data_IF_743400343438
#
_entry.id   IF_743400343438
#
_cell.length_a   1.000
_cell.length_b   1.000
_cell.length_c   1.000
_cell.angle_alpha   90.00
_cell.angle_beta   90.00
_cell.angle_gamma   90.00
#
_symmetry.space_group_name_H-M   'P 1'
#
loop_
_entity.id
_entity.type
_entity.pdbx_description
1 polymer ?
#
# COMPACT_ATOMS: atom_id res chain seq x y z
N UNK A 1 -6.84 -31.39 1.66
CA UNK A 1 -7.22 -29.95 1.41
C UNK A 1 -7.63 -29.51 -0.18
N UNK A 2 -8.65 -29.45 -1.09
CA UNK A 2 -8.50 -28.88 -2.20
C UNK A 2 -8.58 -27.07 -2.55
N UNK A 3 -7.49 -26.96 -2.91
CA UNK A 3 -6.95 -25.41 -2.98
C UNK A 3 -7.76 -24.74 -3.86
N UNK A 4 -9.18 -24.02 -3.84
CA UNK A 4 -9.30 -23.44 -5.03
C UNK A 4 -8.98 -21.79 -5.26
N UNK A 5 -8.61 -21.83 -7.13
CA UNK A 5 -8.09 -21.13 -7.63
C UNK A 5 -9.32 -19.97 -8.25
N UNK A 6 -8.84 -19.06 -8.29
CA UNK A 6 -10.31 -17.75 -8.99
C UNK A 6 -9.75 -16.50 -9.46
N UNK A 7 -9.88 -16.05 -10.40
CA UNK A 7 -9.17 -14.56 -10.63
C UNK A 7 -10.72 -13.76 -9.73
N UNK A 8 -9.94 -12.31 -9.02
CA UNK A 8 -10.79 -12.15 -7.94
C UNK A 8 -9.92 -10.31 -8.17
N UNK A 9 -10.96 -9.17 -7.85
CA UNK A 9 -10.71 -7.95 -7.47
C UNK A 9 -10.24 -7.69 -6.32
N UNK A 10 -8.42 -7.07 -6.15
CA UNK A 10 -8.23 -7.37 -4.92
C UNK A 10 -7.98 -5.74 -4.82
N UNK A 11 -8.31 -5.51 -3.45
CA UNK A 11 -7.89 -4.11 -2.78
C UNK A 11 -7.31 -4.25 -1.61
N UNK A 12 -5.54 -3.50 -1.79
CA UNK A 12 -5.16 -3.48 -0.53
C UNK A 12 -5.05 -2.31 -0.37
N UNK A 13 -4.96 -1.70 0.94
CA UNK A 13 -5.24 -0.04 1.44
C UNK A 13 -4.24 -0.30 3.02
N UNK A 14 -3.97 0.77 2.88
CA UNK A 14 -2.66 0.83 4.54
C UNK A 14 -3.03 2.53 4.69
N UNK A 15 -2.28 2.55 6.00
CA UNK A 15 -2.01 4.02 6.66
C UNK A 15 -0.92 4.83 6.92
N UNK A 16 -1.05 5.64 5.73
CA UNK A 16 0.65 6.24 6.17
C UNK A 16 0.94 6.74 7.01
N UNK A 17 2.47 6.31 7.42
CA UNK A 17 2.51 6.72 8.60
C UNK A 17 2.06 6.15 10.30
N UNK A 18 1.95 5.16 10.01
CA UNK A 18 0.93 4.72 11.03
C UNK A 18 1.72 4.68 12.60
N UNK A 19 2.97 4.04 11.87
CA UNK A 19 4.19 3.96 13.15
C UNK A 19 4.35 4.74 14.07
N UNK A 20 4.36 6.24 13.05
CA UNK A 20 4.89 7.62 13.75
C UNK A 20 3.78 7.96 14.66
N UNK A 21 2.77 7.78 14.02
CA UNK A 21 0.97 8.17 14.63
C UNK A 21 1.09 7.49 15.89
N UNK A 22 1.43 6.18 16.11
CA UNK A 22 1.47 5.10 17.09
C UNK A 22 2.51 5.54 18.51
N UNK A 23 3.39 5.98 17.91
CA UNK A 23 4.38 6.46 18.55
C UNK A 23 4.22 7.80 19.27
N UNK A 24 3.45 8.94 18.86
CA UNK A 24 3.20 10.03 19.33
C UNK A 24 2.10 9.84 20.35
N UNK A 25 0.93 9.27 19.82
CA UNK A 25 -0.54 9.20 20.79
C UNK A 25 -1.28 7.31 20.28
N UNK A 26 -0.26 6.38 20.73
CA UNK A 26 -0.88 5.16 20.72
C UNK A 26 -2.17 5.03 21.03
N UNK A 27 -2.97 5.65 21.91
CA UNK A 27 -4.48 5.16 21.98
C UNK A 27 -5.15 5.99 21.62
N UNK A 28 -5.10 7.52 21.23
CA UNK A 28 -5.77 8.02 20.23
C UNK A 28 -5.74 7.57 18.69
N UNK A 29 -4.26 7.04 18.38
CA UNK A 29 -4.18 6.88 16.94
C UNK A 29 -4.86 5.31 16.96
N UNK A 30 -5.12 4.30 17.60
CA UNK A 30 -5.55 3.10 17.36
C UNK A 30 -7.22 3.25 17.50
N UNK A 31 -7.48 4.17 18.34
CA UNK A 31 -8.91 5.04 18.56
C UNK A 31 -9.64 5.14 16.85
N UNK A 32 -8.52 6.41 16.41
CA UNK A 32 -9.41 7.29 15.23
C UNK A 32 -9.41 5.58 14.01
N UNK A 33 -8.23 5.32 13.70
CA UNK A 33 -8.40 3.94 12.99
C UNK A 33 -9.24 2.94 13.44
N UNK A 34 -9.38 2.31 14.35
CA UNK A 34 -11.04 1.85 14.49
C UNK A 34 -12.31 2.49 13.52
N UNK A 35 -12.14 4.03 14.61
CA UNK A 35 -13.20 4.85 14.06
C UNK A 35 -13.50 4.74 12.48
N UNK A 36 -12.43 5.22 11.34
CA UNK A 36 -12.18 5.15 9.94
C UNK A 36 -12.19 3.97 9.59
N UNK A 37 -12.03 2.61 10.37
CA UNK A 37 -12.42 1.47 9.48
C UNK A 37 -14.27 0.87 9.11
N UNK A 38 -14.24 1.30 10.65
CA UNK A 38 -16.10 1.13 10.87
C UNK A 38 -17.00 1.85 9.80
N UNK A 39 -16.60 3.70 10.05
CA UNK A 39 -16.95 4.13 8.72
C UNK A 39 -16.64 3.46 7.25
N UNK A 40 -15.54 2.66 7.14
CA UNK A 40 -15.56 2.14 5.55
C UNK A 40 -16.59 1.43 5.44
N UNK A 41 -16.45 0.49 6.66
CA UNK A 41 -17.72 -1.06 6.22
C UNK A 41 -18.18 -1.20 5.36
N UNK A 42 -19.79 -0.32 5.95
CA UNK A 42 -20.78 0.13 4.72
C UNK A 42 -20.38 0.16 3.34
N UNK A 43 -19.00 1.20 3.02
CA UNK A 43 -18.73 1.30 2.00
C UNK A 43 -18.35 0.28 1.45
N UNK A 44 -17.78 -0.90 2.01
CA UNK A 44 -17.20 -2.10 1.44
C UNK A 44 -18.49 -3.35 1.39
N UNK A 45 -19.13 -3.08 1.77
CA UNK A 45 -20.79 -3.96 2.05
C UNK A 45 -21.29 -3.00 0.54
N UNK A 46 -21.95 -2.32 0.08
CA UNK A 46 -22.42 -1.21 -0.77
C UNK A 46 -21.74 -1.82 -1.70
N UNK A 47 -20.38 -2.23 -1.96
CA UNK A 47 -20.18 -2.52 -3.41
C UNK A 47 -19.65 -3.61 -3.22
N UNK A 48 -20.41 -4.50 -2.81
CA UNK A 48 -20.44 -6.00 -2.77
C UNK A 48 -19.06 -6.78 -2.65
N UNK A 49 -18.28 -5.63 -1.65
CA UNK A 49 -16.78 -6.26 -1.17
C UNK A 49 -17.22 -6.77 0.27
N UNK A 50 -16.06 -7.98 0.21
CA UNK A 50 -15.44 -8.42 1.80
C UNK A 50 -14.46 -7.74 2.41
N UNK A 51 -13.81 -7.73 3.46
CA UNK A 51 -13.01 -7.70 4.13
C UNK A 51 -12.54 -9.02 4.67
N UNK A 52 -11.44 -9.86 3.81
CA UNK A 52 -10.13 -10.82 3.80
C UNK A 52 -9.87 -10.45 5.39
N UNK A 53 -8.68 -10.13 5.45
CA UNK A 53 -8.01 -9.31 6.77
C UNK A 53 -7.40 -7.88 6.82
N UNK A 54 -7.31 -7.69 8.12
CA UNK A 54 -6.91 -6.99 8.82
C UNK A 54 -5.39 -7.25 9.22
N UNK A 55 -4.42 -6.60 8.85
CA UNK A 55 -2.85 -6.43 9.47
C UNK A 55 -2.46 -5.02 10.06
N UNK A 56 -2.86 -4.69 11.48
CA UNK A 56 -2.36 -3.64 11.87
C UNK A 56 -3.19 -2.29 11.52
N UNK A 57 -2.52 -1.90 10.22
CA UNK A 57 -3.03 -0.47 9.99
C UNK A 57 -3.47 -1.06 8.62
N UNK A 58 -3.09 -2.07 7.94
CA UNK A 58 -3.67 -2.57 6.81
C UNK A 58 -5.02 -3.39 6.49
N UNK A 59 -5.59 -3.14 5.51
CA UNK A 59 -6.40 -3.81 5.02
C UNK A 59 -6.58 -4.71 3.69
N UNK A 60 -6.89 -6.03 3.35
CA UNK A 60 -6.99 -6.90 2.73
C UNK A 60 -8.60 -7.02 2.21
N UNK A 61 -8.97 -6.30 1.28
CA UNK A 61 -10.37 -6.74 0.46
C UNK A 61 -10.61 -7.03 -0.80
N UNK A 62 -11.75 -7.84 -0.93
CA UNK A 62 -11.74 -8.84 -2.29
C UNK A 62 -13.14 -8.34 -2.44
N UNK A 63 -13.32 -7.71 -4.20
CA UNK A 63 -14.45 -7.53 -4.67
C UNK A 63 -14.99 -8.62 -5.93
N UNK A 64 -16.05 -8.85 -6.08
CA UNK A 64 -16.52 -9.84 -6.98
C UNK A 64 -16.40 -8.86 -8.83
N UNK A 65 -16.07 -8.14 -8.77
CA UNK A 65 -15.65 -6.99 -10.13
C UNK A 65 -14.35 -6.03 -9.57
N UNK A 66 -13.93 -5.61 -10.90
CA UNK A 66 -12.89 -5.00 -10.07
C UNK A 66 -13.34 -3.12 -10.42
N UNK A 67 -14.49 -3.08 -11.18
CA UNK A 67 -15.25 -1.80 -11.02
C UNK A 67 -15.71 -1.16 -9.82
N UNK A 68 -16.32 -2.34 -9.09
CA UNK A 68 -16.39 -2.50 -7.66
C UNK A 68 -15.90 -2.07 -7.11
N UNK A 69 -14.43 -2.59 -7.02
CA UNK A 69 -13.20 -2.24 -5.85
C UNK A 69 -12.38 -0.57 -6.43
N UNK A 70 -12.83 -0.63 -7.59
CA UNK A 70 -12.16 0.99 -7.88
C UNK A 70 -13.49 1.77 -7.23
N UNK A 71 -14.47 1.70 -7.82
CA UNK A 71 -15.62 3.03 -6.94
C UNK A 71 -15.41 2.80 -5.82
N UNK A 72 -15.27 1.70 -4.80
CA UNK A 72 -14.91 1.30 -3.39
C UNK A 72 -13.89 2.79 -3.02
N UNK A 73 -12.68 2.21 -3.64
CA UNK A 73 -11.21 2.85 -3.49
C UNK A 73 -11.86 4.05 -3.83
N UNK A 74 -12.00 4.61 -4.56
CA UNK A 74 -12.80 6.33 -4.57
C UNK A 74 -13.61 6.81 -3.33
N UNK A 75 -14.62 5.90 -3.26
CA UNK A 75 -15.59 6.39 -2.02
C UNK A 75 -14.90 5.99 -0.56
N UNK A 76 -14.21 5.21 -0.56
CA UNK A 76 -12.96 5.49 0.81
C UNK A 76 -12.52 6.56 0.98
N UNK A 77 -11.63 7.15 -0.47
CA UNK A 77 -10.59 8.28 -0.12
C UNK A 77 -11.57 9.20 0.17
N UNK A 78 -12.86 9.83 -0.81
CA UNK A 78 -13.66 10.69 -0.42
C UNK A 78 -14.08 10.98 1.29
N UNK A 79 -14.19 9.39 1.54
CA UNK A 79 -14.70 9.49 3.02
C UNK A 79 -13.71 10.22 4.46
N UNK A 80 -12.28 9.92 3.70
CA UNK A 80 -11.41 10.32 4.16
C UNK A 80 -11.00 11.88 3.92
N UNK A 81 -11.24 12.52 3.04
CA UNK A 81 -11.01 14.10 2.98
C UNK A 81 -12.28 14.47 3.90
N UNK A 82 -13.57 14.21 3.88
CA UNK A 82 -14.10 14.33 4.76
C UNK A 82 -13.86 14.46 6.22
N UNK A 83 -13.29 13.21 6.60
CA UNK A 83 -13.33 12.92 8.16
C UNK A 83 -11.99 13.40 8.45
N UNK A 84 -11.30 13.51 7.79
CA UNK A 84 -10.09 14.76 8.11
C UNK A 84 -9.49 16.10 7.78
N UNK A 85 -11.31 16.69 7.70
CA UNK A 85 -11.21 18.13 7.66
C UNK A 85 -11.06 19.08 8.78
N UNK A 86 -11.06 18.87 9.76
CA UNK A 86 -10.88 18.93 11.14
C UNK A 86 -9.54 18.74 11.88
N UNK A 87 -8.89 17.67 11.07
CA UNK A 87 -8.21 17.19 11.69
C UNK A 87 -6.80 18.20 11.22
N UNK A 88 -5.80 18.32 12.44
CA UNK A 88 -4.26 18.62 12.07
C UNK A 88 -3.91 17.66 11.20
N UNK A 89 -2.91 18.67 10.02
CA UNK A 89 -2.09 17.81 9.29
C UNK A 89 -1.24 16.30 9.32
N UNK A 90 -0.44 16.92 10.87
CA UNK A 90 -0.01 15.88 11.38
C UNK A 90 -0.43 14.43 11.90
N UNK A 91 -2.04 14.70 12.65
CA UNK A 91 -2.76 13.59 12.89
C UNK A 91 -3.47 12.75 11.97
N UNK A 92 -3.58 13.38 10.64
CA UNK A 92 -4.73 13.31 9.47
C UNK A 92 -4.14 11.46 9.56
N UNK A 93 -5.69 10.51 9.53
CA UNK A 93 -5.02 9.55 8.95
C UNK A 93 -5.68 9.24 7.68
N UNK A 94 -4.82 8.86 6.60
CA UNK A 94 -4.50 9.15 5.44
C UNK A 94 -4.02 7.53 4.46
N UNK A 95 -5.17 6.53 3.56
CA UNK A 95 -5.09 5.67 3.13
C UNK A 95 -4.09 5.86 2.12
N UNK A 96 -3.28 4.63 1.53
CA UNK A 96 -2.52 5.36 0.02
C UNK A 96 -3.35 3.50 -0.05
N UNK A 97 -3.98 3.32 -1.59
CA UNK A 97 -4.41 2.48 -2.15
C UNK A 97 -3.73 1.73 -3.34
N UNK A 98 -3.88 0.53 -3.34
CA UNK A 98 -3.45 -0.27 -4.22
C UNK A 98 -4.63 -1.46 -4.64
N UNK A 99 -5.17 -1.40 -6.36
CA UNK A 99 -6.12 -2.32 -6.93
C UNK A 99 -5.59 -3.23 -8.02
N UNK A 100 -5.54 -4.35 -7.73
CA UNK A 100 -5.45 -5.64 -8.92
C UNK A 100 -6.23 -6.30 -9.40
N UNK A 101 -6.61 -7.15 -10.34
CA UNK A 101 -7.32 -8.17 -10.80
C UNK A 101 -6.47 -9.11 -11.01
N UNK A 102 -6.33 -9.68 -11.08
CA UNK A 102 -5.44 -11.56 -10.95
C UNK A 102 -6.19 -12.69 -10.02
N UNK A 103 -5.21 -13.24 -9.80
CA UNK A 103 -5.41 -15.06 -10.25
C UNK A 103 -5.19 -15.18 -8.55
N UNK A 104 -6.06 -15.67 -7.62
CA UNK A 104 -5.97 -15.86 -6.25
C UNK A 104 -6.19 -17.27 -5.79
N UNK A 105 -5.37 -17.80 -4.72
CA UNK A 105 -5.42 -19.22 -4.24
C UNK A 105 -6.65 -18.79 -3.16
N UNK A 106 -7.51 -19.90 -2.78
CA UNK A 106 -8.56 -19.78 -1.22
C UNK A 106 -8.33 -20.53 -0.79
N UNK A 107 -7.71 -20.09 0.73
CA UNK A 107 -7.28 -21.03 1.81
C UNK A 107 -8.59 -20.64 3.32
N UNK A 108 -9.31 -21.03 2.72
CA UNK A 108 -10.39 -20.57 4.28
C UNK A 108 -11.08 -19.55 3.69
N UNK A 109 -11.17 -18.75 4.37
CA UNK A 109 -11.66 -17.36 4.62
C UNK A 109 -10.54 -16.41 3.58
N UNK A 110 -8.84 -16.59 3.58
CA UNK A 110 -7.94 -16.03 3.44
C UNK A 110 -7.73 -16.50 1.86
N UNK A 111 -7.27 -15.18 0.76
CA UNK A 111 -6.46 -15.40 -0.44
C UNK A 111 -5.37 -14.90 -0.40
N UNK A 112 -4.47 -15.95 -0.72
CA UNK A 112 -2.89 -15.54 -1.54
C UNK A 112 -2.66 -15.68 -2.83
N UNK A 113 -2.12 -15.47 -2.76
CA UNK A 113 -1.07 -15.46 -4.68
C UNK A 113 -0.46 -14.29 -4.90
N UNK A 114 -0.09 -14.27 -6.35
CA UNK A 114 0.23 -12.77 -6.74
C UNK A 114 -0.04 -12.04 -7.01
N UNK A 115 -2.15 -12.71 -7.19
CA UNK A 115 -2.64 -11.13 -7.52
C UNK A 115 -2.60 -10.48 -6.19
N UNK A 116 -2.70 -10.90 -4.78
CA UNK A 116 -2.22 -10.53 -3.90
C UNK A 116 -1.20 -9.13 -3.66
N UNK A 117 0.01 -10.40 -4.10
CA UNK A 117 1.12 -9.55 -4.17
C UNK A 117 1.01 -8.01 -4.39
N UNK A 118 0.62 -7.90 -5.80
CA UNK A 118 0.64 -7.23 -6.51
C UNK A 118 -0.20 -6.03 -6.36
N UNK A 119 -1.31 -6.70 -5.89
CA UNK A 119 -2.67 -4.89 -4.87
C UNK A 119 -1.26 -4.46 -3.80
N UNK A 120 -0.94 -5.19 -2.93
CA UNK A 120 -0.27 -4.94 -1.66
C UNK A 120 0.82 -3.90 -2.32
N UNK A 121 1.99 -4.58 -3.45
CA UNK A 121 2.76 -4.22 -4.11
C UNK A 121 2.56 -2.45 -4.58
N UNK A 122 1.42 -2.31 -5.41
CA UNK A 122 0.55 -0.88 -5.81
C UNK A 122 0.75 -0.54 -4.27
N UNK A 123 -0.19 -0.41 -3.26
CA UNK A 123 -0.45 0.02 -2.29
C UNK A 123 0.90 0.57 -1.91
N UNK A 124 2.20 -0.53 -1.75
CA UNK A 124 3.42 0.45 -1.30
C UNK A 124 3.64 1.23 -1.75
N UNK A 125 4.13 1.71 -3.24
CA UNK A 125 3.81 2.86 -4.38
C UNK A 125 3.05 3.71 -4.01
N UNK A 126 1.77 3.52 -3.62
CA UNK A 126 1.14 5.01 -3.45
C UNK A 126 1.30 5.28 -2.72
N UNK A 127 0.85 7.28 -2.81
CA UNK A 127 0.97 8.36 -2.40
C UNK A 127 -0.31 8.07 -1.52
N UNK A 128 0.00 9.06 -0.40
CA UNK A 128 -0.94 9.52 0.57
C UNK A 128 -2.35 9.91 0.37
N UNK A 129 -3.20 9.52 0.33
CA UNK A 129 -4.58 9.83 -0.20
C UNK A 129 -4.78 9.15 -1.92
N UNK A 130 -4.12 8.85 -2.69
CA UNK A 130 -3.71 7.93 -3.60
C UNK A 130 -4.25 6.88 -3.94
N UNK A 131 -4.96 6.49 -5.31
CA UNK A 131 -5.07 4.82 -5.68
C UNK A 131 -4.77 4.64 -7.12
N UNK A 132 -3.66 3.29 -6.60
CA UNK A 132 -2.76 2.95 -7.96
C UNK A 132 -3.54 1.84 -8.23
N UNK A 133 -3.88 1.45 -9.39
CA UNK A 133 -4.48 0.33 -10.33
C UNK A 133 -3.30 -0.52 -11.04
N UNK A 134 -3.40 -1.59 -11.12
CA UNK A 134 -2.82 -2.33 -12.43
C UNK A 134 -2.96 -2.79 -13.65
N UNK A 135 -2.97 -2.34 -14.74
CA UNK A 135 -2.89 -2.38 -15.95
C UNK A 135 -3.93 -3.46 -16.47
N UNK A 136 -3.86 -4.61 -15.74
CA UNK A 136 -5.03 -5.43 -15.73
C UNK A 136 -6.39 -4.53 -15.27
N UNK A 137 -6.15 -4.30 -13.88
CA UNK A 137 -7.48 -3.51 -13.27
C UNK A 137 -8.16 -2.57 -14.44
N UNK A 138 -7.27 -1.67 -14.93
CA UNK A 138 -7.61 -0.45 -16.14
C UNK A 138 -8.04 -1.30 -16.66
N UNK A 139 -7.71 -2.08 -18.07
CA UNK A 139 -8.49 -2.44 -18.76
C UNK A 139 -10.03 -2.95 -18.66
N UNK A 140 -10.04 -3.04 -17.47
CA UNK A 140 -11.43 -3.34 -17.17
C UNK A 140 -12.48 -2.39 -17.02
N UNK A 141 -11.56 -1.13 -16.29
CA UNK A 141 -12.57 -0.10 -16.14
C UNK A 141 -12.53 0.80 -17.10
N UNK A 142 -11.72 0.96 -17.60
CA UNK A 142 -11.67 2.34 -18.53
C UNK A 142 -12.96 1.98 -19.31
N UNK A 143 -13.65 3.45 -19.64
CA UNK A 143 -14.29 3.92 -20.34
C UNK A 143 -15.86 3.08 -19.66
N UNK A 144 -16.17 2.67 -17.97
CA UNK A 144 -17.05 2.02 -17.60
C UNK A 144 -17.10 2.86 -15.98
N UNK A 145 -16.05 3.79 -15.69
CA UNK A 145 -16.01 4.51 -14.24
C UNK A 145 -15.42 6.38 -15.14
N UNK A 146 -16.30 7.13 -15.02
CA UNK A 146 -16.11 8.91 -15.28
C UNK A 146 -14.86 9.07 -13.92
N UNK A 147 -14.10 8.38 -14.16
CA UNK A 147 -12.56 9.11 -13.55
C UNK A 147 -11.61 9.21 -14.58
N UNK A 148 -10.48 10.36 -14.24
CA UNK A 148 -9.14 10.25 -15.25
C UNK A 148 -8.36 9.34 -14.48
N UNK A 149 -7.20 8.60 -15.56
CA UNK A 149 -6.47 8.03 -15.13
C UNK A 149 -5.46 8.37 -15.85
N UNK A 150 -3.98 8.58 -14.64
CA UNK A 150 -2.73 8.88 -15.56
C UNK A 150 -1.89 7.61 -15.40
N UNK A 151 -1.17 7.57 -16.71
CA UNK A 151 -0.38 5.68 -16.70
C UNK A 151 1.33 6.23 -16.47
N UNK A 152 1.52 5.76 -15.40
CA UNK A 152 2.79 5.98 -15.26
C UNK A 152 4.20 4.74 -15.24
N UNK A 153 3.68 4.45 -16.77
CA UNK A 153 4.46 3.24 -17.15
C UNK A 153 4.43 1.63 -16.52
N UNK A 154 5.50 0.84 -16.74
CA UNK A 154 5.49 -0.16 -16.28
C UNK A 154 6.32 0.00 -14.74
N UNK A 155 6.12 -0.41 -14.15
CA UNK A 155 7.36 -0.85 -12.73
C UNK A 155 7.79 -2.04 -12.33
N UNK A 156 9.02 -1.94 -12.17
CA UNK A 156 9.60 -3.24 -11.11
C UNK A 156 9.19 -4.27 -9.97
N UNK A 157 7.91 -4.65 -9.54
CA UNK A 157 7.74 -4.42 -8.41
C UNK A 157 8.48 -5.78 -7.54
N UNK A 158 8.71 -5.82 -6.39
CA UNK A 158 9.57 -7.16 -5.90
C UNK A 158 9.02 -8.11 -5.84
N UNK A 159 9.49 -9.35 -6.19
CA UNK A 159 8.84 -10.51 -6.07
C UNK A 159 7.93 -10.99 -7.55
N UNK A 160 8.33 -9.56 -7.98
CA UNK A 160 7.22 -10.04 -9.22
C UNK A 160 7.80 -10.47 -10.40
N UNK A 161 7.54 -11.40 -11.46
CA UNK A 161 8.50 -12.03 -12.56
C UNK A 161 8.35 -10.60 -13.43
N UNK A 162 7.63 -10.45 -13.82
CA UNK A 162 7.08 -9.49 -14.94
C UNK A 162 7.35 -8.00 -14.72
N UNK A 163 7.28 -6.45 -15.30
CA UNK A 163 7.14 -5.78 -14.81
C UNK A 163 5.37 -5.24 -15.23
N UNK A 164 4.89 -4.51 -14.29
CA UNK A 164 3.29 -4.39 -14.05
C UNK A 164 2.83 -2.81 -14.16
N UNK A 165 2.11 -2.56 -15.23
CA UNK A 165 1.93 -1.51 -16.33
C UNK A 165 1.45 -1.08 -14.85
N UNK A 166 1.17 0.40 -14.35
CA UNK A 166 0.53 1.18 -13.32
C UNK A 166 -0.03 2.13 -13.82
N UNK A 167 -1.60 2.94 -13.36
CA UNK A 167 -2.34 3.72 -13.35
C UNK A 167 -2.66 4.43 -12.00
N UNK A 168 -2.46 5.76 -11.71
CA UNK A 168 -3.06 6.30 -10.82
C UNK A 168 -4.31 6.87 -11.37
N UNK A 169 -4.96 7.12 -10.26
CA UNK A 169 -6.58 7.61 -10.35
C UNK A 169 -6.60 9.21 -9.89
N UNK A 170 -6.63 9.92 -10.77
CA UNK A 170 -6.51 11.61 -10.23
C UNK A 170 -8.18 11.71 -9.58
N UNK A 171 -8.04 11.68 -8.20
CA UNK A 171 -9.35 11.97 -7.35
C UNK A 171 -9.23 13.49 -7.26
N UNK A 172 -8.91 14.75 -7.80
CA UNK A 172 -9.02 15.94 -7.78
C UNK A 172 -8.59 16.32 -6.78
N UNK A 173 -7.65 15.56 -6.20
CA UNK A 173 -6.53 16.39 -5.28
C UNK A 173 -5.29 16.84 -5.83
N UNK A 174 -4.76 17.80 -6.51
CA UNK A 174 -3.88 18.28 -7.17
C UNK A 174 -2.64 17.09 -7.07
N UNK A 175 -2.64 16.02 -7.72
CA UNK A 175 -1.50 15.57 -8.28
C UNK A 175 -0.22 16.30 -8.15
N UNK A 176 0.37 17.08 -7.32
CA UNK A 176 1.49 17.62 -7.43
C UNK A 176 2.72 17.15 -8.36
N UNK A 177 2.97 18.00 -9.47
CA UNK A 177 3.89 17.90 -10.95
C UNK A 177 5.15 17.14 -10.01
N UNK A 178 5.44 17.84 -8.41
CA UNK A 178 6.97 17.01 -7.96
C UNK A 178 6.85 15.57 -7.32
N UNK A 179 5.34 15.12 -7.25
CA UNK A 179 5.07 13.75 -6.73
C UNK A 179 5.18 12.49 -7.94
N UNK A 180 4.98 13.60 -9.02
CA UNK A 180 5.52 12.73 -10.71
C UNK A 180 7.43 12.24 -10.84
N UNK A 181 8.17 13.20 -10.46
CA UNK A 181 8.87 13.45 -10.75
C UNK A 181 9.85 12.34 -9.71
N UNK A 182 9.53 11.69 -8.21
CA UNK A 182 9.44 10.73 -7.85
C UNK A 182 9.70 9.73 -7.70
N UNK A 183 8.96 9.16 -8.94
CA UNK A 183 8.54 7.64 -9.98
C UNK A 183 9.47 7.89 -11.23
N UNK A 184 10.56 8.75 -11.35
CA UNK A 184 11.56 8.52 -12.47
C UNK A 184 12.82 7.02 -12.44
N UNK A 185 12.38 6.76 -13.33
CA UNK A 185 13.06 5.07 -13.07
C UNK A 185 14.91 5.56 -13.85
N UNK A 186 15.65 5.50 -12.17
CA UNK A 186 17.01 5.21 -12.68
C UNK A 186 18.27 6.80 -12.26
N UNK A 187 17.64 7.34 -11.76
CA UNK A 187 19.21 7.82 -10.69
C UNK A 187 19.63 7.24 -9.06
N UNK A 188 19.87 6.26 -9.16
CA UNK A 188 20.48 5.36 -8.10
C UNK A 188 21.92 5.72 -8.46
N UNK A 189 22.50 7.27 -7.97
CA UNK A 189 23.98 6.70 -7.97
C UNK A 189 24.45 5.12 -7.40
N UNK A 190 25.58 5.11 -7.95
CA UNK A 190 26.55 3.74 -6.99
C UNK A 190 25.85 3.62 -5.46
N UNK A 191 25.62 2.44 -4.93
CA UNK A 191 24.86 2.00 -3.77
C UNK A 191 26.01 2.77 -2.70
N UNK A 192 26.23 3.53 -1.83
CA UNK A 192 27.07 3.73 -0.76
C UNK A 192 27.17 2.81 -0.55
N UNK A 193 28.29 1.87 0.01
CA UNK A 193 28.31 0.95 0.83
C UNK A 193 28.52 1.65 2.05
N UNK A 194 27.49 1.80 3.31
CA UNK A 194 27.99 2.58 4.64
C UNK A 194 28.05 1.24 5.26
N UNK A 195 29.94 1.51 5.59
CA UNK A 195 29.48 0.32 6.46
C UNK A 195 30.23 0.54 8.13
N UNK A 196 29.36 0.73 8.98
CA UNK A 196 29.10 0.57 10.40
C UNK A 196 29.99 -0.29 10.76
N UNK A 197 31.33 0.48 11.07
CA UNK A 197 32.23 -0.14 12.02
C UNK A 197 31.78 0.19 13.35
N UNK A 198 31.15 -1.03 14.24
CA UNK A 198 31.22 -0.60 15.73
C UNK A 198 32.26 -1.16 16.36
N UNK A 199 33.04 -0.66 17.15
CA UNK A 199 34.29 -1.01 17.78
C UNK A 199 33.84 -1.99 19.12
N UNK A 200 34.53 -2.62 18.64
CA UNK A 200 34.14 -4.68 19.84
C UNK A 200 34.90 -3.62 21.11
N UNK A 201 34.57 -3.67 22.14
CA UNK A 201 35.35 -3.71 23.39
C UNK A 201 35.50 -5.08 23.90
N UNK A 202 36.81 -5.50 24.27
CA UNK A 202 36.89 -6.65 24.48
C UNK A 202 36.54 -6.78 25.95
N UNK A 203 35.73 -7.46 26.64
CA UNK A 203 35.27 -7.90 27.64
C UNK A 203 35.70 -9.25 28.28
N UNK A 204 36.61 -9.57 27.68
CA UNK A 204 36.94 -10.84 28.76
C UNK A 204 38.51 -10.71 29.40
N UNK A 205 39.22 -9.56 29.56
CA UNK A 205 40.07 -9.10 29.96
C UNK A 205 41.48 -10.26 29.88
N UNK A 206 41.56 -10.89 28.47
CA UNK A 206 42.58 -11.40 28.24
C UNK A 206 43.15 -10.72 27.52
N UNK A 207 44.63 -10.36 27.30
CA UNK A 207 45.40 -8.93 26.95
C UNK A 207 46.12 -9.75 25.43
N UNK A 208 45.99 -11.28 25.19
CA UNK A 208 46.31 -11.88 23.77
C UNK A 208 45.42 -12.05 22.77
N UNK A 209 44.22 -11.11 22.95
CA UNK A 209 43.16 -11.09 22.12
C UNK A 209 43.01 -9.79 21.39
N UNK A 210 44.35 -8.98 21.79
CA UNK A 210 44.02 -7.48 21.24
C UNK A 210 44.59 -7.77 19.58
N UNK A 211 43.83 -7.67 18.43
CA UNK A 211 43.60 -7.44 17.02
C UNK A 211 44.15 -5.97 16.76
N UNK A 212 45.26 -5.85 16.37
CA UNK A 212 45.97 -4.78 15.91
C UNK A 212 45.21 -4.42 14.77
N UNK A 213 44.55 -2.88 15.02
CA UNK A 213 43.87 -2.32 14.39
C UNK A 213 45.24 -1.40 12.89
N UNK A 214 45.47 -1.92 12.03
CA UNK A 214 46.09 -1.79 11.49
C UNK A 214 45.55 -0.72 10.02
N UNK A 215 45.52 0.08 9.84
CA UNK A 215 45.76 1.11 8.90
C UNK A 215 44.58 1.48 7.99
#
# INVERSE_FOLDING_TARGET
MTVARRVAAILAADIVGYSRLMGEDEAGTARAVREHREAARPIVADHGGRIVKTTGDGLLLEFPSVVAAVECAIAIQTLMVERNADTPEDKRILYRIGVNLGDVLIEGDDILGDGVNIAARLEGLCQAGGVLISGTAYDHVRGKIDVHFVDLGDKDLKNVVRPVRVYALNTGSEISPTALSAFEPGRRGPPRLSIVVLPFVNMSGDPEQEYSSMA
#
